data_IF_293461299766
#
_entry.id   IF_293461299766
#
_cell.length_a   1.000
_cell.length_b   1.000
_cell.length_c   1.000
_cell.angle_alpha   90.00
_cell.angle_beta   90.00
_cell.angle_gamma   90.00
#
_symmetry.space_group_name_H-M   'P 1'
#
loop_
_entity.id
_entity.type
_entity.pdbx_description
1 polymer ?
#
# COMPACT_ATOMS: atom_id res chain seq x y z
N UNK A 1 9.80 -0.74 45.28
CA UNK A 1 10.57 -2.05 44.69
C UNK A 1 9.53 -1.19 43.09
N UNK A 2 9.93 -0.61 42.80
CA UNK A 2 9.44 -0.30 41.28
C UNK A 2 9.72 -1.53 40.78
N UNK A 3 8.37 -1.54 39.95
CA UNK A 3 8.50 -2.95 39.45
C UNK A 3 9.18 -2.76 37.79
N UNK A 4 9.48 -3.35 37.25
CA UNK A 4 9.92 -3.18 35.93
C UNK A 4 8.69 -3.48 35.17
N UNK A 5 8.63 -2.41 34.04
CA UNK A 5 7.85 -2.67 32.80
C UNK A 5 8.08 -3.36 32.09
N UNK A 6 7.12 -4.70 31.82
CA UNK A 6 7.08 -5.22 30.82
C UNK A 6 6.35 -5.46 29.43
N UNK A 7 7.10 -5.01 28.38
CA UNK A 7 6.39 -4.86 27.14
C UNK A 7 5.39 -5.83 27.06
N UNK A 8 3.82 -5.75 26.41
CA UNK A 8 3.24 -6.94 25.98
C UNK A 8 3.71 -7.54 24.98
N UNK A 9 3.99 -9.33 25.10
CA UNK A 9 4.57 -9.91 24.00
C UNK A 9 3.84 -9.85 22.55
N UNK A 10 4.40 -9.71 21.51
CA UNK A 10 3.90 -9.76 20.39
C UNK A 10 3.05 -11.03 20.05
N UNK A 11 3.25 -12.15 20.95
CA UNK A 11 2.51 -12.96 20.25
C UNK A 11 0.90 -13.59 20.80
N UNK A 12 1.16 -11.99 21.67
CA UNK A 12 -0.78 -11.66 22.20
C UNK A 12 -1.74 -11.29 20.49
N UNK A 13 -0.86 -10.64 19.18
CA UNK A 13 -1.33 -10.32 17.91
C UNK A 13 -1.14 -11.40 17.59
N UNK A 14 -2.30 -11.63 16.86
CA UNK A 14 -2.19 -12.36 15.48
C UNK A 14 -1.09 -12.37 14.17
N UNK A 15 -0.50 -13.22 14.15
CA UNK A 15 0.73 -13.10 12.82
C UNK A 15 -0.10 -13.30 11.05
N UNK A 16 0.31 -12.23 10.19
CA UNK A 16 -0.18 -12.77 9.08
C UNK A 16 0.65 -14.37 8.46
N UNK A 17 -0.53 -15.09 8.16
CA UNK A 17 0.26 -16.34 7.25
C UNK A 17 1.05 -16.05 6.82
N UNK A 18 2.09 -15.11 6.46
CA UNK A 18 2.84 -15.03 5.22
C UNK A 18 2.74 -15.36 3.35
N UNK A 19 1.40 -16.00 3.22
CA UNK A 19 1.15 -16.66 2.21
C UNK A 19 0.65 -14.95 1.25
N UNK A 20 1.43 -14.57 0.97
CA UNK A 20 1.28 -13.93 0.00
C UNK A 20 1.58 -14.66 -1.53
N UNK A 21 0.41 -15.90 -1.43
CA UNK A 21 0.52 -16.87 -2.37
C UNK A 21 -0.96 -16.59 -3.34
N UNK A 22 -1.51 -15.24 -3.75
CA UNK A 22 -1.61 -15.22 -4.90
C UNK A 22 -0.56 -14.73 -5.30
N UNK A 23 -1.10 -16.13 -6.96
CA UNK A 23 -0.15 -16.50 -7.87
C UNK A 23 0.85 -15.35 -8.49
N UNK A 24 2.27 -15.15 -8.30
CA UNK A 24 2.53 -14.17 -9.33
C UNK A 24 2.08 -13.94 -10.82
N UNK A 25 1.52 -15.61 -11.35
CA UNK A 25 0.97 -15.37 -12.70
C UNK A 25 -0.39 -14.42 -12.09
N UNK A 26 -1.06 -14.66 -11.98
CA UNK A 26 -2.04 -13.62 -11.66
C UNK A 26 -2.10 -11.95 -11.97
N UNK A 27 -1.43 -11.67 -10.98
CA UNK A 27 -0.56 -10.29 -11.71
C UNK A 27 0.66 -9.93 -12.89
N UNK A 28 0.64 -11.24 -13.50
CA UNK A 28 1.49 -11.55 -14.70
C UNK A 28 0.44 -11.46 -15.91
N UNK A 29 -0.46 -12.05 -15.88
CA UNK A 29 -1.76 -12.64 -16.38
C UNK A 29 -2.18 -10.94 -16.73
N UNK A 30 -2.64 -10.38 -16.07
CA UNK A 30 -3.43 -8.86 -15.86
C UNK A 30 -2.53 -7.78 -16.26
N UNK A 31 -0.77 -7.93 -16.13
CA UNK A 31 0.15 -7.23 -17.26
C UNK A 31 0.24 -7.45 -18.37
N UNK A 32 0.20 -8.65 -18.77
CA UNK A 32 0.13 -9.27 -20.22
C UNK A 32 -1.15 -8.72 -20.80
N UNK A 33 -2.39 -8.67 -19.77
CA UNK A 33 -3.45 -8.43 -20.87
C UNK A 33 -3.49 -6.74 -20.84
N UNK A 34 -2.81 -6.03 -19.82
CA UNK A 34 -2.95 -4.45 -19.71
C UNK A 34 -2.15 -4.07 -21.33
N UNK A 35 -0.98 -4.87 -21.56
CA UNK A 35 -0.34 -4.60 -22.87
C UNK A 35 -1.12 -4.65 -24.28
N UNK A 36 -1.51 -5.76 -24.01
CA UNK A 36 -2.34 -6.37 -25.08
C UNK A 36 -3.56 -5.23 -25.74
N UNK A 37 -3.94 -4.59 -24.54
CA UNK A 37 -5.15 -3.90 -24.35
C UNK A 37 -4.30 -2.82 -25.01
N UNK A 38 -3.68 -2.04 -24.71
CA UNK A 38 -2.64 -0.74 -25.15
C UNK A 38 -2.54 -1.12 -26.41
N UNK A 39 -1.78 -1.92 -26.59
CA UNK A 39 -1.02 -2.48 -27.67
C UNK A 39 -2.40 -2.51 -29.11
N UNK A 40 -3.66 -3.17 -29.08
CA UNK A 40 -4.68 -3.08 -29.59
C UNK A 40 -5.29 -1.93 -30.49
N UNK A 41 -5.29 -0.48 -29.19
CA UNK A 41 -5.20 0.54 -29.33
C UNK A 41 -3.85 1.36 -30.41
N UNK A 42 -3.88 0.93 -30.77
CA UNK A 42 -2.21 1.50 -31.18
C UNK A 42 -1.03 1.96 -30.37
N UNK A 43 -1.06 1.68 -29.32
CA UNK A 43 -0.42 2.32 -28.28
C UNK A 43 0.53 1.02 -27.66
N UNK A 44 2.04 1.08 -28.24
CA UNK A 44 2.61 -0.08 -27.50
C UNK A 44 3.33 0.83 -26.48
N UNK A 45 3.22 -0.04 -25.39
CA UNK A 45 3.88 -0.06 -23.86
C UNK A 45 4.86 -1.18 -23.58
N UNK A 46 5.60 -1.21 -22.71
CA UNK A 46 6.34 -2.32 -22.00
C UNK A 46 6.50 -2.46 -20.43
N UNK A 47 5.09 -3.19 -20.19
CA UNK A 47 5.51 -3.45 -18.40
C UNK A 47 6.58 -3.60 -17.60
N UNK A 48 7.77 -2.39 -17.20
CA UNK A 48 8.73 -2.75 -16.40
C UNK A 48 8.80 -3.06 -14.73
N UNK A 49 7.63 -3.07 -14.40
CA UNK A 49 7.34 -3.60 -13.02
C UNK A 49 6.36 -3.82 -12.87
N UNK A 50 6.06 -4.23 -11.34
CA UNK A 50 4.72 -4.64 -10.95
C UNK A 50 4.90 -4.46 -9.38
N UNK A 51 3.69 -4.10 -8.64
CA UNK A 51 4.07 -2.98 -7.57
C UNK A 51 3.20 -3.51 -7.04
N UNK A 52 2.80 -5.22 -5.55
CA UNK A 52 1.45 -5.24 -5.10
C UNK A 52 1.36 -4.95 -3.96
N UNK A 53 0.28 -4.06 -3.63
CA UNK A 53 -0.06 -3.24 -2.10
C UNK A 53 -0.87 -4.28 -2.02
N UNK A 54 -2.02 -3.85 -0.56
CA UNK A 54 -3.21 -4.56 0.23
C UNK A 54 -3.93 -4.36 -0.87
N UNK A 55 -4.31 -3.18 -1.66
CA UNK A 55 -5.83 -3.13 -1.96
C UNK A 55 -5.65 -2.96 -3.22
N UNK A 56 -4.56 -2.79 -3.85
CA UNK A 56 -4.52 -2.04 -5.19
C UNK A 56 -2.83 -2.96 -5.77
N UNK A 57 -2.83 -3.12 -6.82
CA UNK A 57 -1.58 -3.22 -7.64
C UNK A 57 -1.51 -2.44 -8.63
N UNK A 58 -0.06 -1.89 -8.49
CA UNK A 58 0.46 -0.62 -9.45
C UNK A 58 1.56 -1.46 -10.67
N UNK A 59 0.88 -1.18 -12.11
CA UNK A 59 1.49 -1.72 -12.87
C UNK A 59 2.80 -0.69 -13.44
N UNK A 60 3.85 -0.13 -13.73
CA UNK A 60 4.70 0.56 -14.09
C UNK A 60 5.02 0.23 -15.49
N UNK A 61 4.40 1.27 -16.66
CA UNK A 61 4.83 1.41 -17.69
C UNK A 61 5.53 2.46 -19.04
N UNK A 62 5.94 1.50 -19.67
CA UNK A 62 7.41 2.22 -20.35
C UNK A 62 6.39 2.42 -21.85
N UNK A 63 6.31 3.40 -22.22
CA UNK A 63 5.93 3.70 -23.42
C UNK A 63 6.97 3.88 -24.48
N UNK A 64 6.58 3.31 -25.76
CA UNK A 64 7.40 3.30 -26.90
C UNK A 64 7.88 4.37 -27.50
N UNK A 65 8.80 5.05 -28.36
CA UNK A 65 9.50 5.58 -28.82
C UNK A 65 8.17 6.72 -30.19
N UNK A 66 8.07 7.78 -29.45
CA UNK A 66 6.74 8.61 -30.23
C UNK A 66 5.21 8.21 -30.04
N UNK A 67 5.06 7.61 -28.71
CA UNK A 67 3.70 7.82 -27.83
C UNK A 67 3.66 8.49 -26.72
N UNK A 68 1.96 9.19 -27.21
CA UNK A 68 1.72 10.13 -26.39
C UNK A 68 1.43 9.89 -24.90
N UNK A 69 2.10 10.50 -23.75
CA UNK A 69 1.41 10.12 -22.57
C UNK A 69 -0.20 10.43 -22.27
N UNK A 70 -0.79 11.08 -23.11
CA UNK A 70 -1.83 11.19 -23.14
C UNK A 70 -2.79 10.51 -24.06
N UNK A 71 -2.41 10.14 -24.93
CA UNK A 71 -3.34 8.98 -25.40
C UNK A 71 -3.67 7.36 -24.22
N UNK A 72 -2.13 7.22 -23.61
CA UNK A 72 -2.39 6.11 -22.86
C UNK A 72 -3.51 6.48 -21.60
N UNK A 73 -3.37 8.17 -21.12
CA UNK A 73 -4.59 8.50 -20.17
C UNK A 73 -6.21 8.87 -20.85
N UNK A 74 -6.50 8.54 -22.11
CA UNK A 74 -7.75 8.60 -22.65
C UNK A 74 -8.10 7.46 -22.59
N UNK A 75 -7.68 6.39 -23.03
CA UNK A 75 -8.12 4.74 -22.74
C UNK A 75 -8.38 4.13 -21.20
N UNK A 76 -8.44 5.38 -20.50
CA UNK A 76 -8.48 4.15 -18.76
C UNK A 76 -9.84 3.91 -19.23
N UNK A 77 -11.18 4.25 -19.75
CA UNK A 77 -12.07 3.83 -19.79
C UNK A 77 -12.37 2.04 -20.70
N UNK A 78 -11.34 2.48 -21.50
CA UNK A 78 -11.21 0.81 -22.44
C UNK A 78 -10.58 -0.06 -21.45
N UNK A 79 -9.11 0.63 -20.41
CA UNK A 79 -8.47 -0.73 -20.29
C UNK A 79 -9.76 -1.41 -18.92
N UNK A 80 -10.19 -0.50 -18.12
CA UNK A 80 -11.09 -0.57 -17.07
C UNK A 80 -12.17 -1.85 -18.22
N UNK A 81 -12.58 -1.83 -18.91
CA UNK A 81 -13.56 -2.50 -19.59
C UNK A 81 -13.08 -3.47 -19.90
N UNK A 82 -11.83 -3.40 -20.30
CA UNK A 82 -10.91 -5.05 -20.97
C UNK A 82 -10.60 -5.76 -19.26
N UNK A 83 -9.97 -4.63 -18.41
CA UNK A 83 -9.66 -5.64 -17.23
C UNK A 83 -10.82 -6.08 -16.40
N UNK A 84 -12.16 -5.85 -16.52
CA UNK A 84 -13.45 -5.80 -15.50
C UNK A 84 -13.03 -5.51 -14.53
N UNK A 85 -12.25 -4.65 -14.26
CA UNK A 85 -12.06 -3.61 -12.86
C UNK A 85 -12.89 -2.61 -12.86
N UNK A 86 -13.08 -2.22 -11.84
CA UNK A 86 -14.57 -1.44 -11.19
C UNK A 86 -14.14 -0.17 -11.38
N UNK A 87 -12.64 0.51 -10.97
CA UNK A 87 -11.74 1.72 -11.15
C UNK A 87 -10.15 1.32 -11.24
N UNK A 88 -9.72 2.44 -12.01
CA UNK A 88 -8.17 2.30 -11.94
C UNK A 88 -8.06 3.72 -12.18
N UNK A 89 -7.00 4.02 -11.61
CA UNK A 89 -6.20 5.70 -11.49
C UNK A 89 -4.69 4.94 -12.68
N UNK A 90 -4.85 5.67 -13.06
CA UNK A 90 -3.64 6.67 -14.23
C UNK A 90 -2.44 7.84 -13.36
N UNK A 91 -1.72 7.24 -13.14
CA UNK A 91 -0.57 8.30 -12.77
C UNK A 91 0.94 8.48 -13.94
N UNK A 92 0.75 9.57 -14.63
CA UNK A 92 1.32 10.16 -16.11
C UNK A 92 1.58 11.52 -15.87
N UNK A 93 2.87 11.50 -15.82
CA UNK A 93 3.96 10.13 -15.51
C UNK A 93 4.11 9.93 -13.83
N UNK A 94 5.12 9.00 -13.61
CA UNK A 94 5.27 8.92 -12.39
C UNK A 94 6.27 9.62 -12.00
N UNK A 95 6.10 10.18 -10.79
CA UNK A 95 7.19 11.11 -10.03
C UNK A 95 8.48 10.74 -10.06
N UNK A 96 9.30 11.26 -10.77
CA UNK A 96 10.71 10.80 -10.92
C UNK A 96 11.07 10.05 -11.56
N UNK A 97 9.93 8.97 -12.14
CA UNK A 97 10.37 8.06 -13.43
C UNK A 97 9.64 8.57 -15.11
N UNK A 98 10.53 7.96 -15.83
CA UNK A 98 10.15 8.26 -17.24
C UNK A 98 9.50 6.79 -17.43
N UNK A 99 8.13 6.31 -16.42
CA UNK A 99 7.34 5.80 -16.59
C UNK A 99 5.79 6.01 -16.59
N UNK A 100 4.80 5.64 -16.82
CA UNK A 100 3.55 5.97 -16.56
C UNK A 100 2.55 4.80 -15.09
N UNK A 101 2.33 4.90 -14.44
CA UNK A 101 1.87 4.08 -13.16
C UNK A 101 0.23 3.36 -13.46
N UNK A 102 -0.13 2.38 -13.79
CA UNK A 102 -1.71 2.01 -13.66
C UNK A 102 -1.93 1.08 -12.92
N UNK A 103 -2.66 1.83 -11.32
CA UNK A 103 -3.19 1.00 -10.35
C UNK A 103 -4.86 0.24 -10.82
N UNK A 104 -4.24 -1.09 -10.49
CA UNK A 104 -5.66 -1.03 -10.93
C UNK A 104 -6.32 -2.09 -9.28
N UNK A 105 -7.53 -2.09 -8.73
CA UNK A 105 -7.72 -2.91 -7.87
C UNK A 105 -7.37 -4.19 -7.75
N UNK A 106 -7.17 -5.11 -6.96
CA UNK A 106 -6.75 -6.15 -6.07
C UNK A 106 -8.05 -6.93 -6.27
N UNK A 107 -8.28 -7.90 -7.00
CA UNK A 107 -9.76 -8.72 -6.28
C UNK A 107 -10.07 -8.87 -5.29
N UNK A 108 -9.32 -9.06 -4.09
CA UNK A 108 -9.40 -9.66 -2.88
C UNK A 108 -8.21 -8.52 -2.45
N UNK A 109 -8.97 -8.07 -1.21
CA UNK A 109 -8.04 -6.89 -0.65
C UNK A 109 -6.92 -7.91 0.59
N UNK A 110 -5.87 -7.54 0.65
CA UNK A 110 -5.13 -8.54 1.60
C UNK A 110 -5.22 -7.68 2.82
N UNK A 111 -5.82 -8.42 4.04
CA UNK A 111 -5.57 -8.30 5.50
C UNK A 111 -4.01 -7.44 5.67
N UNK A 112 -3.49 -6.30 6.26
CA UNK A 112 -2.57 -6.10 6.74
C UNK A 112 -3.07 -5.88 8.60
N UNK A 113 -1.90 -6.97 9.21
CA UNK A 113 -2.06 -7.31 10.44
C UNK A 113 -0.83 -6.17 11.08
N UNK A 114 -1.76 -5.69 12.39
CA UNK A 114 -0.48 -4.61 13.22
C UNK A 114 0.80 -5.90 13.74
N UNK A 115 0.71 -6.51 13.99
CA UNK A 115 2.25 -7.44 14.06
C UNK A 115 2.99 -7.29 13.04
N UNK A 116 2.61 -7.59 11.92
CA UNK A 116 3.48 -7.52 11.25
C UNK A 116 3.95 -6.27 10.69
N UNK A 117 3.13 -4.85 10.81
CA UNK A 117 3.77 -3.51 11.05
C UNK A 117 5.00 -3.82 12.14
N UNK A 118 4.64 -3.71 13.57
CA UNK A 118 5.49 -3.85 14.53
C UNK A 118 6.55 -4.12 14.55
N UNK A 119 7.00 -5.49 13.83
CA UNK A 119 7.79 -6.48 13.58
C UNK A 119 8.48 -5.91 12.64
N UNK A 120 8.36 -4.81 11.80
CA UNK A 120 8.61 -4.28 10.11
C UNK A 120 10.12 -3.77 11.10
N UNK A 121 11.19 -3.34 9.97
CA UNK A 121 12.47 -2.47 10.82
C UNK A 121 12.06 -1.43 10.34
N UNK A 122 11.55 -0.56 9.82
CA UNK A 122 10.89 0.82 9.34
C UNK A 122 9.92 1.32 11.21
N UNK A 123 9.43 0.22 11.39
CA UNK A 123 8.71 0.47 12.86
C UNK A 123 9.82 0.62 14.06
N UNK A 124 10.62 -0.89 14.33
CA UNK A 124 11.60 -0.78 15.45
C UNK A 124 12.75 0.21 15.17
N UNK A 125 13.07 0.97 13.58
CA UNK A 125 13.77 1.84 14.04
C UNK A 125 13.72 2.92 14.30
N UNK A 126 12.30 3.32 14.27
CA UNK A 126 12.10 4.64 14.17
C UNK A 126 12.10 4.99 15.82
N UNK A 127 12.47 6.30 15.82
CA UNK A 127 13.24 6.71 17.18
C UNK A 127 12.26 7.24 18.63
N UNK A 128 11.36 7.69 17.56
CA UNK A 128 10.29 8.55 18.52
C UNK A 128 9.42 7.44 19.80
N UNK A 129 9.31 7.51 20.69
CA UNK A 129 8.49 6.76 21.40
C UNK A 129 6.78 6.72 21.10
N UNK A 130 6.29 7.43 20.36
CA UNK A 130 5.19 8.47 19.87
C UNK A 130 5.22 7.56 18.75
N UNK A 131 5.51 7.03 17.41
CA UNK A 131 5.74 6.52 16.32
C UNK A 131 4.55 5.41 16.63
N UNK A 132 3.70 5.31 15.72
CA UNK A 132 2.30 4.59 15.29
C UNK A 132 3.17 3.97 13.68
N UNK A 133 2.52 2.62 13.76
CA UNK A 133 2.26 1.98 12.35
C UNK A 133 0.97 2.53 11.75
N UNK A 134 1.20 3.37 10.41
CA UNK A 134 -0.07 3.55 9.80
C UNK A 134 -0.22 2.52 9.04
N UNK A 135 0.28 2.07 8.22
CA UNK A 135 -0.01 0.83 7.77
C UNK A 135 1.14 0.33 6.28
N UNK A 136 0.28 -0.06 5.55
CA UNK A 136 1.10 -0.68 4.34
C UNK A 136 1.30 0.59 3.13
N UNK A 137 1.88 1.31 2.20
CA UNK A 137 1.72 1.68 0.87
C UNK A 137 1.29 1.05 0.05
N UNK A 138 1.17 1.25 -1.27
CA UNK A 138 1.08 0.72 -2.84
C UNK A 138 1.90 -0.25 -3.17
N UNK A 139 3.13 0.05 -2.59
CA UNK A 139 4.56 -0.90 -2.94
C UNK A 139 4.91 -2.05 -1.87
N UNK A 140 3.62 -1.74 -0.66
CA UNK A 140 3.81 -2.98 0.55
C UNK A 140 4.82 -2.77 1.46
N UNK A 141 5.08 -1.75 1.55
CA UNK A 141 6.19 -0.85 2.46
C UNK A 141 5.43 -0.14 3.59
N UNK A 142 6.29 -1.11 4.87
CA UNK A 142 5.39 -0.28 5.78
C UNK A 142 5.43 1.42 5.92
N UNK A 143 4.62 1.89 6.19
CA UNK A 143 4.32 3.29 6.77
C UNK A 143 4.44 3.51 8.08
N UNK A 144 5.48 4.71 8.81
CA UNK A 144 5.48 4.80 10.19
C UNK A 144 4.70 6.18 10.08
N UNK A 145 4.33 6.82 10.84
CA UNK A 145 4.12 8.29 11.39
C UNK A 145 4.68 8.73 12.78
N UNK A 146 4.52 9.68 13.61
CA UNK A 146 4.98 10.18 14.65
C UNK A 146 4.20 11.28 14.66
N UNK A 147 3.35 10.87 16.45
CA UNK A 147 2.42 11.85 16.51
C UNK A 147 2.89 12.88 17.02
N UNK A 148 4.21 12.84 17.50
CA UNK A 148 5.08 13.91 18.63
C UNK A 148 5.43 14.99 17.58
N UNK A 149 5.50 15.03 15.84
CA UNK A 149 5.47 15.70 15.03
C UNK A 149 4.37 16.52 14.43
N UNK A 150 2.94 16.11 15.04
CA UNK A 150 1.70 16.47 14.53
C UNK A 150 1.07 17.22 15.48
N UNK A 151 1.23 18.62 15.23
CA UNK A 151 0.55 19.64 16.05
C UNK A 151 -1.11 19.03 16.15
N UNK A 152 -1.58 18.90 15.53
CA UNK A 152 -3.15 18.11 15.09
C UNK A 152 -3.23 17.15 14.46
N UNK A 153 -4.00 16.10 15.00
CA UNK A 153 -4.16 14.62 13.83
C UNK A 153 -6.27 14.82 13.90
N UNK A 154 -6.63 14.88 12.78
CA UNK A 154 -7.95 14.47 12.48
C UNK A 154 -7.92 13.31 11.92
N UNK A 155 -8.69 12.46 12.40
CA UNK A 155 -9.25 10.72 12.08
C UNK A 155 -10.34 11.13 11.75
N UNK A 156 -10.76 11.45 10.18
CA UNK A 156 -12.36 11.31 9.95
C UNK A 156 -12.34 10.61 8.68
N UNK A 157 -14.03 9.51 8.42
CA UNK A 157 -14.21 8.84 7.29
C UNK A 157 -15.25 8.64 7.84
N UNK A 158 -16.45 7.82 6.45
CA UNK A 158 -17.56 7.27 6.40
C UNK A 158 -18.09 6.20 7.60
N UNK A 159 -18.89 5.70 8.35
CA UNK A 159 -18.91 4.46 8.95
C UNK A 159 -18.37 3.45 8.00
N UNK A 160 -17.49 2.33 8.97
CA UNK A 160 -17.10 1.36 8.01
C UNK A 160 -15.37 1.79 7.26
N UNK A 161 -15.38 2.69 7.61
CA UNK A 161 -13.68 3.22 6.82
C UNK A 161 -12.76 2.77 7.63
N UNK A 162 -12.71 2.07 8.55
CA UNK A 162 -11.74 1.52 9.49
C UNK A 162 -11.26 2.92 10.50
N UNK A 163 -12.05 3.93 10.88
CA UNK A 163 -11.80 4.75 12.11
C UNK A 163 -11.08 4.54 13.40
N UNK A 164 -12.31 3.70 13.74
CA UNK A 164 -11.50 2.77 15.02
C UNK A 164 -10.64 1.89 14.85
N UNK A 165 -10.10 1.30 14.32
CA UNK A 165 -9.25 0.20 13.86
C UNK A 165 -7.65 0.94 13.90
N UNK A 166 -8.04 2.46 13.30
CA UNK A 166 -7.04 3.44 12.78
C UNK A 166 -6.64 3.91 14.34
N UNK A 167 -7.35 4.51 14.91
CA UNK A 167 -7.23 4.61 16.70
C UNK A 167 -6.99 3.65 17.26
N UNK A 168 -6.72 2.58 17.05
CA UNK A 168 -6.52 1.41 17.86
C UNK A 168 -5.34 0.80 17.79
N UNK A 169 -4.98 0.71 16.43
CA UNK A 169 -3.62 0.96 15.83
C UNK A 169 -2.51 1.53 16.79
N UNK A 170 -3.01 3.02 15.75
CA UNK A 170 -2.11 3.94 16.70
C UNK A 170 -2.04 4.01 18.60
N UNK A 171 -3.29 3.72 19.62
CA UNK A 171 -2.58 3.30 20.58
C UNK A 171 -1.73 2.09 20.78
N UNK A 172 -2.38 0.69 20.29
CA UNK A 172 -1.77 -0.53 19.96
C UNK A 172 -0.01 0.01 19.60
N UNK A 173 0.28 0.64 18.75
CA UNK A 173 1.79 1.52 18.53
C UNK A 173 2.50 1.97 19.89
N UNK A 174 1.91 2.63 20.30
CA UNK A 174 2.22 3.56 21.17
C UNK A 174 2.76 2.41 22.89
N UNK A 175 1.49 1.90 22.94
CA UNK A 175 2.01 0.21 23.86
C UNK A 175 2.67 -0.76 23.80
N UNK A 176 2.93 -0.99 22.85
CA UNK A 176 3.96 -1.86 22.21
C UNK A 176 5.52 -0.95 22.08
N UNK A 177 5.56 0.14 22.56
CA UNK A 177 6.80 0.83 21.51
C UNK A 177 7.60 1.60 23.06
N UNK A 178 6.37 2.27 24.41
CA UNK A 178 6.69 3.22 25.29
C UNK A 178 6.31 2.55 26.44
N UNK A 179 7.53 3.33 27.21
CA UNK A 179 6.73 2.34 28.26
C UNK A 179 5.76 3.54 29.23
N UNK A 180 4.77 3.30 30.34
CA UNK A 180 4.07 4.22 31.01
C UNK A 180 4.44 5.40 31.50
N UNK A 181 5.58 5.49 31.91
CA UNK A 181 6.78 6.34 32.26
C UNK A 181 7.18 7.26 31.18
N UNK A 182 7.24 7.08 29.82
CA UNK A 182 6.97 7.51 28.69
C UNK A 182 6.50 8.54 28.05
N UNK A 183 5.11 8.09 28.32
CA UNK A 183 3.71 8.48 27.47
C UNK A 183 2.86 9.38 28.66
#
# INVERSE_FOLDING_TARGET
IQKEYIFPPLTLLKRGTGQTDFSDQEYRETAIKLQQTLQNFGVGVTVTNISCGPTVTRYELHPEQGVKVSKIVALADDIKLNLAAADIRIEAPIPGKAAVGIEVPNKENHVVLLRDLLESEAFKKYPSRLAFAVGKDIAGQTVVSDIAKMPHLLIAGATGSGKSVCINTLIMSVIYKAKPSEV
#
